data_IF_425098957632
#
_entry.id   IF_425098957632
#
_cell.length_a   1.000
_cell.length_b   1.000
_cell.length_c   1.000
_cell.angle_alpha   90.00
_cell.angle_beta   90.00
_cell.angle_gamma   90.00
#
_symmetry.space_group_name_H-M   'P 1'
#
loop_
_entity.id
_entity.type
_entity.pdbx_description
1 polymer ?
#
# COMPACT_ATOMS: atom_id res chain seq x y z
N UNK A 1 -3.91 25.03 24.30
CA UNK A 1 -4.56 24.04 24.55
C UNK A 1 -5.74 24.13 23.67
N UNK A 2 -6.51 24.91 23.35
CA UNK A 2 -7.83 24.41 22.81
C UNK A 2 -7.51 24.28 21.41
N UNK A 3 -6.47 24.72 20.46
CA UNK A 3 -6.16 24.99 19.29
C UNK A 3 -5.48 23.02 18.86
N UNK A 4 -4.69 22.69 19.98
CA UNK A 4 -4.44 20.91 19.63
C UNK A 4 -5.43 20.57 20.03
N UNK A 5 -6.56 20.39 20.93
CA UNK A 5 -7.85 20.03 21.14
C UNK A 5 -8.51 19.59 20.06
N UNK A 6 -8.92 20.65 19.22
CA UNK A 6 -9.54 20.59 17.97
C UNK A 6 -8.80 20.17 16.74
N UNK A 7 -7.34 20.47 16.66
CA UNK A 7 -6.81 19.97 15.65
C UNK A 7 -6.53 18.75 15.61
N UNK A 8 -6.40 17.75 16.82
CA UNK A 8 -5.93 16.88 16.95
C UNK A 8 -7.43 15.88 16.79
N UNK A 9 -8.21 16.09 16.98
CA UNK A 9 -9.60 15.63 17.16
C UNK A 9 -10.03 15.62 15.54
N UNK A 10 -9.86 16.82 14.75
CA UNK A 10 -9.68 16.84 13.01
C UNK A 10 -9.01 15.91 12.28
N UNK A 11 -8.00 16.01 12.81
CA UNK A 11 -6.82 14.93 12.43
C UNK A 11 -7.29 13.42 12.54
N UNK A 12 -8.36 12.82 13.57
CA UNK A 12 -8.43 11.74 13.56
C UNK A 12 -9.21 11.51 12.28
N UNK A 13 -9.89 12.22 12.14
CA UNK A 13 -11.27 12.01 11.31
C UNK A 13 -10.59 12.45 9.85
N UNK A 14 -9.67 12.92 9.57
CA UNK A 14 -9.18 12.90 8.52
C UNK A 14 -7.66 11.57 8.15
N UNK A 15 -7.68 11.21 9.15
CA UNK A 15 -6.44 9.87 9.01
C UNK A 15 -6.33 9.20 9.83
N UNK A 16 -6.80 7.94 9.79
CA UNK A 16 -6.81 6.56 11.09
C UNK A 16 -5.20 6.83 11.56
N UNK A 17 -3.88 6.82 10.71
CA UNK A 17 -2.59 6.47 11.52
C UNK A 17 -2.21 7.85 12.59
N UNK A 18 -3.33 9.19 12.27
CA UNK A 18 -3.11 10.39 13.27
C UNK A 18 -2.64 10.20 15.13
N UNK A 19 -3.64 9.47 15.05
CA UNK A 19 -3.90 8.81 16.49
C UNK A 19 -2.23 7.90 16.99
N UNK A 20 -1.99 6.98 16.29
CA UNK A 20 -0.21 6.69 16.23
C UNK A 20 0.55 8.11 16.61
N UNK A 21 0.68 8.75 15.52
CA UNK A 21 1.76 9.74 15.35
C UNK A 21 1.56 10.56 16.72
N UNK A 22 0.13 11.12 17.26
CA UNK A 22 0.22 12.00 18.38
C UNK A 22 0.35 11.03 19.49
N UNK A 23 -0.21 9.90 19.88
CA UNK A 23 0.67 8.72 20.89
C UNK A 23 1.98 9.14 21.09
N UNK A 24 2.86 8.62 20.11
CA UNK A 24 4.38 8.62 19.84
C UNK A 24 4.78 9.88 20.23
N UNK A 25 4.63 10.87 19.93
CA UNK A 25 4.93 12.17 20.62
C UNK A 25 4.18 12.72 21.75
N UNK A 26 3.71 12.55 22.05
CA UNK A 26 2.65 13.12 23.69
C UNK A 26 3.49 11.45 24.34
N UNK A 27 3.42 10.23 24.32
CA UNK A 27 4.04 9.35 25.19
C UNK A 27 5.59 9.36 24.96
N UNK A 28 6.35 10.39 23.77
CA UNK A 28 7.85 10.31 24.22
C UNK A 28 7.93 12.01 24.95
N UNK A 29 7.28 12.45 24.48
CA UNK A 29 7.53 13.76 25.84
C UNK A 29 7.24 13.79 27.26
N UNK A 30 6.40 12.98 27.37
CA UNK A 30 5.94 12.37 29.00
C UNK A 30 6.78 11.67 29.33
N UNK A 31 7.68 10.83 28.79
CA UNK A 31 8.50 9.70 28.76
C UNK A 31 10.19 10.48 29.29
N UNK A 32 10.16 11.53 28.89
CA UNK A 32 11.86 12.47 28.80
C UNK A 32 11.36 13.19 30.19
N UNK A 33 9.94 13.88 30.37
CA UNK A 33 9.89 14.79 31.25
C UNK A 33 10.28 14.15 32.84
N UNK A 34 10.80 14.91 33.41
CA UNK A 34 11.36 14.54 35.01
C UNK A 34 10.08 13.54 35.64
N UNK A 35 10.01 12.76 36.06
CA UNK A 35 9.25 11.66 36.80
C UNK A 35 8.25 12.58 37.65
N UNK A 36 8.77 13.82 38.35
CA UNK A 36 8.11 14.86 39.26
C UNK A 36 7.22 15.26 39.15
N UNK A 37 7.27 15.67 37.52
CA UNK A 37 5.98 16.47 36.63
C UNK A 37 5.21 15.88 35.81
N UNK A 38 5.34 14.26 35.73
CA UNK A 38 3.94 13.71 34.91
C UNK A 38 2.54 14.43 35.30
N UNK A 39 2.83 14.30 36.78
CA UNK A 39 0.66 14.61 37.16
C UNK A 39 0.66 15.74 37.25
N UNK A 40 1.48 16.90 36.71
CA UNK A 40 1.28 18.37 36.70
C UNK A 40 0.84 18.39 34.86
N UNK A 41 1.66 17.95 33.96
CA UNK A 41 1.44 17.34 32.45
C UNK A 41 0.76 16.96 32.18
N UNK A 42 0.53 15.74 32.31
CA UNK A 42 -1.01 15.32 32.21
C UNK A 42 -2.43 15.77 33.08
N UNK A 43 -2.40 16.44 33.91
CA UNK A 43 -3.46 17.17 34.59
C UNK A 43 -3.44 18.80 33.79
N UNK A 44 -2.53 19.41 32.97
CA UNK A 44 -2.57 20.39 32.32
C UNK A 44 -2.97 20.01 31.15
N UNK A 45 -2.92 18.95 30.51
CA UNK A 45 -2.96 18.25 28.98
C UNK A 45 -4.18 17.32 29.23
N UNK A 46 -5.14 17.62 30.51
CA UNK A 46 -5.71 16.75 30.49
C UNK A 46 -7.29 16.82 29.58
N UNK A 47 -7.65 17.92 29.78
CA UNK A 47 -8.50 18.32 28.15
C UNK A 47 -8.84 18.16 27.56
N UNK A 48 -7.15 18.04 26.67
CA UNK A 48 -6.48 17.99 25.11
C UNK A 48 -6.77 16.20 24.98
N UNK A 49 -6.68 15.62 26.05
CA UNK A 49 -6.84 13.51 26.15
C UNK A 49 -7.78 13.19 25.63
N UNK A 50 -9.17 13.89 26.61
CA UNK A 50 -10.18 13.50 26.58
C UNK A 50 -11.09 13.89 25.62
N UNK A 51 -10.57 15.03 25.39
CA UNK A 51 -11.32 15.32 23.71
C UNK A 51 -10.55 14.41 22.60
N UNK A 52 -9.63 13.94 22.43
CA UNK A 52 -8.95 13.39 21.27
C UNK A 52 -9.48 11.72 21.36
N UNK A 53 -9.40 11.11 22.98
CA UNK A 53 -10.38 9.98 23.53
C UNK A 53 -11.84 9.97 23.03
N UNK A 54 -12.24 11.05 23.37
CA UNK A 54 -13.74 11.22 22.87
C UNK A 54 -14.05 10.91 20.92
N UNK A 55 -13.06 11.54 20.22
CA UNK A 55 -13.04 11.68 18.81
C UNK A 55 -12.34 10.47 18.69
N UNK A 56 -11.76 9.92 19.04
CA UNK A 56 -11.44 8.69 18.46
C UNK A 56 -12.56 7.80 18.75
N UNK A 57 -13.03 7.27 19.69
CA UNK A 57 -14.07 6.65 20.30
C UNK A 57 -15.16 6.83 19.30
N UNK A 58 -15.62 7.73 18.96
CA UNK A 58 -16.75 8.23 17.99
C UNK A 58 -16.47 7.75 17.01
N UNK A 59 -15.22 7.53 16.64
CA UNK A 59 -14.60 7.51 15.16
C UNK A 59 -14.76 5.82 15.24
N UNK A 60 -13.85 5.52 16.02
CA UNK A 60 -13.91 3.61 15.84
C UNK A 60 -14.84 2.91 15.81
N UNK A 61 -16.33 3.33 16.68
CA UNK A 61 -17.73 3.07 16.83
C UNK A 61 -18.05 3.20 15.23
N UNK A 62 -17.61 4.61 14.56
CA UNK A 62 -18.71 4.99 13.07
C UNK A 62 -18.08 4.31 12.17
N UNK A 63 -16.76 3.83 12.09
CA UNK A 63 -15.93 3.81 10.75
C UNK A 63 -14.82 2.15 10.79
N UNK A 64 -14.75 1.95 11.94
CA UNK A 64 -13.77 0.97 12.35
C UNK A 64 -14.27 -0.08 12.60
N UNK A 65 -15.47 -0.08 13.57
CA UNK A 65 -15.97 -1.19 14.19
C UNK A 65 -17.02 -2.09 13.38
N UNK A 66 -17.42 -1.40 12.15
CA UNK A 66 -17.78 -2.66 11.23
C UNK A 66 -17.02 -3.29 10.69
N UNK A 67 -15.83 -2.29 9.74
CA UNK A 67 -14.72 -2.94 9.16
C UNK A 67 -13.47 -3.91 10.13
N UNK A 68 -13.94 -4.16 11.32
CA UNK A 68 -13.38 -4.90 12.11
C UNK A 68 -14.15 -6.43 12.34
N UNK A 69 -15.49 -6.45 11.87
CA UNK A 69 -16.19 -7.39 11.79
C UNK A 69 -16.23 -7.99 11.00
N UNK A 70 -15.96 -7.60 9.57
CA UNK A 70 -15.56 -8.10 8.58
C UNK A 70 -14.98 -9.86 8.48
N UNK A 71 -14.49 -10.73 8.29
CA UNK A 71 -13.88 -11.52 8.78
C UNK A 71 -13.02 -11.63 7.65
N UNK A 72 -12.98 -11.47 5.99
CA UNK A 72 -11.92 -11.61 5.08
C UNK A 72 -11.34 -10.55 5.52
N UNK A 73 -11.40 -9.41 5.81
CA UNK A 73 -10.49 -8.23 6.43
C UNK A 73 -9.38 -8.97 7.47
N UNK A 74 -9.94 -9.70 8.48
CA UNK A 74 -9.79 -9.35 9.69
C UNK A 74 -8.43 -11.32 9.22
N UNK A 75 -8.57 -11.77 8.30
CA UNK A 75 -8.16 -12.94 8.00
C UNK A 75 -6.56 -12.93 7.31
N UNK A 76 -6.88 -11.96 6.22
CA UNK A 76 -6.45 -10.90 5.14
C UNK A 76 -4.63 -10.10 6.08
N UNK A 77 -5.08 -10.07 7.09
CA UNK A 77 -4.30 -9.14 8.44
C UNK A 77 -3.23 -10.15 9.26
N UNK A 78 -3.68 -11.79 9.15
CA UNK A 78 -3.34 -12.69 10.42
C UNK A 78 -1.13 -12.40 10.12
N UNK A 79 -1.42 -12.68 9.22
CA UNK A 79 0.43 -12.91 8.75
C UNK A 79 1.16 -11.38 8.97
N UNK A 80 0.46 -10.59 9.19
CA UNK A 80 1.42 -9.41 9.10
C UNK A 80 1.50 -8.74 10.37
N UNK A 81 1.02 -9.40 11.23
CA UNK A 81 1.70 -9.56 13.11
C UNK A 81 2.90 -10.53 13.51
N UNK A 82 3.29 -9.62 14.05
CA UNK A 82 4.31 -10.66 14.97
C UNK A 82 4.06 -12.13 16.18
N UNK A 83 4.26 -13.07 15.45
CA UNK A 83 3.96 -14.28 16.38
C UNK A 83 3.83 -14.02 18.02
N UNK A 84 4.66 -13.39 18.65
CA UNK A 84 5.27 -13.08 19.79
C UNK A 84 5.77 -11.73 19.97
N UNK A 85 5.61 -11.14 21.41
CA UNK A 85 5.97 -10.41 21.64
C UNK A 85 8.24 -9.78 21.87
N UNK A 86 8.75 -11.07 21.54
CA UNK A 86 9.91 -11.05 21.27
C UNK A 86 10.24 -11.73 19.53
N UNK A 87 9.74 -11.52 19.00
CA UNK A 87 9.47 -11.66 17.80
C UNK A 87 10.77 -10.50 16.41
N UNK A 88 11.97 -10.35 16.93
CA UNK A 88 13.00 -9.77 16.63
C UNK A 88 13.21 -9.95 14.82
N UNK A 89 12.77 -10.88 14.44
CA UNK A 89 12.90 -11.35 13.21
C UNK A 89 11.95 -10.98 12.54
N UNK A 90 10.67 -10.90 12.78
CA UNK A 90 9.73 -10.28 12.29
C UNK A 90 9.69 -8.47 12.16
N UNK A 91 10.86 -8.02 13.57
CA UNK A 91 10.51 -6.57 13.79
C UNK A 91 11.49 -5.72 12.63
N UNK A 92 12.65 -7.12 12.28
CA UNK A 92 14.36 -6.97 11.25
C UNK A 92 13.21 -6.79 9.82
N UNK A 93 12.79 -7.58 9.51
CA UNK A 93 11.47 -8.13 8.23
C UNK A 93 11.08 -6.48 8.02
N UNK A 94 9.81 -6.46 9.01
CA UNK A 94 8.75 -5.90 9.07
C UNK A 94 9.56 -3.89 8.49
N UNK A 95 10.98 -3.68 9.17
CA UNK A 95 11.35 -2.26 9.62
C UNK A 95 11.66 -2.74 7.98
N UNK A 96 12.34 -3.28 7.34
CA UNK A 96 13.16 -3.73 5.72
C UNK A 96 12.14 -3.44 4.92
N UNK A 97 11.01 -4.04 5.05
CA UNK A 97 9.89 -3.95 4.20
C UNK A 97 9.39 -2.29 4.25
N UNK A 98 9.25 -1.54 5.11
CA UNK A 98 9.12 -0.60 4.97
C UNK A 98 10.05 0.29 4.17
N UNK A 99 11.54 -0.01 4.13
CA UNK A 99 12.18 0.89 2.55
C UNK A 99 12.13 0.45 1.75
N UNK A 100 11.22 -0.75 1.70
CA UNK A 100 11.17 -1.34 -0.24
C UNK A 100 10.13 -0.86 -0.74
N UNK A 101 8.50 -0.86 -0.02
CA UNK A 101 7.39 -0.66 -0.14
C UNK A 101 6.83 0.68 0.40
N UNK A 102 6.88 1.47 1.47
CA UNK A 102 6.34 2.29 1.42
C UNK A 102 7.43 3.45 1.04
N UNK A 103 8.64 3.39 1.30
CA UNK A 103 10.12 4.37 0.75
C UNK A 103 10.24 4.01 -0.99
N UNK A 104 9.72 2.96 -1.46
CA UNK A 104 10.21 2.45 -2.99
C UNK A 104 11.74 2.49 -3.23
N UNK A 105 12.24 2.33 -2.62
CA UNK A 105 13.92 1.82 -2.73
C UNK A 105 13.39 0.58 -2.96
N UNK A 106 14.27 -0.30 -4.20
CA UNK A 106 14.23 -1.35 -4.95
C UNK A 106 15.45 -2.01 -5.83
N UNK A 107 15.75 -3.22 -5.00
CA UNK A 107 16.95 -3.66 -5.02
C UNK A 107 17.60 -2.78 -4.21
N UNK A 108 19.18 -2.87 -4.43
CA UNK A 108 20.02 -2.58 -3.50
C UNK A 108 19.84 -0.95 -3.14
N UNK A 109 19.20 -0.56 -3.57
CA UNK A 109 18.82 0.70 -3.21
C UNK A 109 17.54 1.01 -1.73
N UNK A 110 17.83 -0.31 -1.40
CA UNK A 110 16.81 -0.36 -0.04
C UNK A 110 17.84 -0.31 1.13
N UNK A 111 19.01 -1.30 0.98
CA UNK A 111 20.26 -1.25 1.59
C UNK A 111 20.72 0.30 2.29
N UNK A 112 21.30 1.04 0.78
CA UNK A 112 21.36 1.96 0.79
C UNK A 112 20.77 3.46 1.62
N UNK A 113 19.58 3.32 1.56
CA UNK A 113 17.88 3.50 2.41
C UNK A 113 18.69 3.57 3.85
N UNK A 114 18.72 2.03 4.41
CA UNK A 114 18.74 1.63 5.75
C UNK A 114 20.08 2.25 5.92
N UNK A 115 20.66 2.41 5.37
CA UNK A 115 22.50 3.01 5.70
C UNK A 115 22.15 4.10 6.16
N UNK A 116 21.92 4.82 5.42
CA UNK A 116 21.30 6.46 5.40
C UNK A 116 20.74 6.85 6.26
N UNK A 117 19.29 6.28 7.02
CA UNK A 117 18.56 6.15 7.89
C UNK A 117 19.44 6.04 9.27
N UNK A 118 20.03 5.10 9.45
CA UNK A 118 20.75 4.74 10.41
C UNK A 118 21.67 5.82 11.12
N UNK A 119 22.52 6.19 10.01
CA UNK A 119 23.68 7.31 9.48
C UNK A 119 22.68 8.89 10.47
N UNK A 120 21.67 8.85 10.01
CA UNK A 120 20.64 10.15 10.23
C UNK A 120 20.33 9.51 11.61
N UNK A 121 19.61 8.66 12.00
CA UNK A 121 19.25 8.76 13.45
C UNK A 121 20.72 8.97 14.15
N UNK A 122 21.91 8.30 13.96
CA UNK A 122 23.26 8.90 14.68
C UNK A 122 23.48 10.40 14.54
N UNK A 123 23.15 10.82 13.59
CA UNK A 123 23.43 12.35 13.83
C UNK A 123 22.63 13.23 14.07
N UNK A 124 21.03 12.85 14.35
CA UNK A 124 20.42 13.90 14.58
C UNK A 124 20.03 13.74 16.26
N UNK A 125 20.51 12.25 16.73
CA UNK A 125 20.52 11.54 18.24
C UNK A 125 22.00 12.55 18.72
N UNK A 126 22.75 12.85 18.54
CA UNK A 126 23.57 13.35 18.51
C UNK A 126 23.69 14.93 18.46
N UNK A 127 22.79 15.83 17.57
CA UNK A 127 22.93 17.14 17.28
C UNK A 127 21.97 17.40 18.08
N UNK A 128 20.23 17.45 17.92
CA UNK A 128 19.09 17.49 18.54
C UNK A 128 18.39 16.51 18.99
N UNK A 129 18.51 15.91 20.00
CA UNK A 129 17.69 14.92 20.47
C UNK A 129 16.14 15.41 20.25
N UNK A 130 15.83 16.06 20.32
CA UNK A 130 14.38 16.89 19.99
C UNK A 130 13.55 16.25 19.13
N UNK A 131 14.20 16.78 18.12
CA UNK A 131 14.04 16.67 16.61
C UNK A 131 14.03 14.86 16.61
N UNK A 132 15.33 14.21 16.59
CA UNK A 132 15.25 12.59 16.94
C UNK A 132 14.21 11.91 16.65
N UNK A 133 13.71 12.31 18.53
CA UNK A 133 12.81 11.52 19.26
C UNK A 133 11.41 12.05 18.28
N UNK A 134 11.13 12.99 18.09
CA UNK A 134 9.77 13.85 17.43
C UNK A 134 9.58 12.81 15.94
N UNK A 135 10.48 12.48 15.44
CA UNK A 135 10.89 11.76 14.17
C UNK A 135 10.69 10.27 14.42
N UNK A 136 11.21 9.93 15.57
CA UNK A 136 11.40 8.35 15.87
C UNK A 136 9.80 8.07 16.70
N UNK A 137 9.54 8.63 17.42
CA UNK A 137 8.71 8.11 18.07
C UNK A 137 7.19 8.17 17.53
N UNK A 138 6.87 8.18 16.10
CA UNK A 138 5.56 7.94 15.22
C UNK A 138 6.28 6.43 14.89
N UNK A 139 7.33 6.14 14.64
CA UNK A 139 7.80 4.30 14.34
C UNK A 139 7.51 3.57 15.57
N UNK A 140 8.03 3.73 16.44
CA UNK A 140 7.86 3.28 17.84
C UNK A 140 6.31 2.63 18.07
N UNK A 141 5.40 4.15 18.12
CA UNK A 141 4.36 3.67 18.52
C UNK A 141 3.38 2.91 17.76
N UNK A 142 4.16 2.52 16.01
CA UNK A 142 3.18 1.83 15.20
C UNK A 142 3.82 0.43 15.30
N UNK A 143 5.19 0.37 15.74
CA UNK A 143 5.49 -1.10 15.77
C UNK A 143 5.07 -1.54 17.45
N UNK A 144 4.67 -0.49 18.59
CA UNK A 144 3.79 -1.17 19.84
C UNK A 144 2.37 -2.05 19.42
N UNK A 145 2.12 -0.69 18.24
CA UNK A 145 0.56 -1.22 17.78
C UNK A 145 0.65 -2.53 17.28
N UNK A 146 1.38 -2.94 16.86
CA UNK A 146 1.84 -3.59 15.45
C UNK A 146 1.86 -4.70 16.73
N UNK A 147 2.68 -4.70 17.48
CA UNK A 147 3.01 -6.10 18.65
C UNK A 147 2.02 -5.95 19.82
N UNK A 148 0.75 -5.31 19.36
CA UNK A 148 -0.71 -5.14 20.51
C UNK A 148 -1.65 -5.65 19.59
N UNK A 149 -1.22 -6.39 18.43
CA UNK A 149 -2.11 -6.59 16.94
C UNK A 149 -3.46 -5.93 16.79
N UNK A 150 -3.20 -4.18 16.67
CA UNK A 150 -4.40 -3.14 16.96
C UNK A 150 -4.21 -2.95 15.48
N UNK A 151 -2.56 -3.00 14.76
CA UNK A 151 -2.13 -2.21 13.51
C UNK A 151 -1.07 -2.83 13.41
N UNK A 152 -1.39 -3.18 12.13
CA UNK A 152 -0.09 -4.00 11.17
C UNK A 152 0.99 -3.11 10.74
N UNK A 153 2.25 -3.49 10.93
CA UNK A 153 2.90 -2.93 10.29
C UNK A 153 3.79 -2.89 9.31
N UNK A 154 2.78 -2.70 7.69
CA UNK A 154 3.23 -3.32 5.88
C UNK A 154 2.64 -2.24 5.19
N UNK A 155 3.44 -2.73 3.91
CA UNK A 155 3.00 -2.00 2.73
C UNK A 155 2.23 -0.37 2.68
N UNK A 156 1.31 -0.36 2.27
CA UNK A 156 0.79 1.03 2.24
C UNK A 156 0.08 1.91 3.69
N UNK A 157 0.19 0.85 4.50
CA UNK A 157 -0.26 1.13 5.94
C UNK A 157 0.78 2.23 6.89
N UNK A 158 1.95 1.45 6.64
CA UNK A 158 3.38 2.26 6.90
C UNK A 158 3.33 3.47 6.06
N UNK A 159 2.68 4.03 5.04
CA UNK A 159 3.22 4.82 4.04
C UNK A 159 3.21 6.35 4.97
N UNK A 160 1.96 6.57 5.81
CA UNK A 160 2.47 8.14 6.78
C UNK A 160 3.60 7.83 7.71
N UNK A 161 4.51 6.97 7.48
CA UNK A 161 5.73 6.85 8.85
C UNK A 161 6.81 7.43 7.41
N UNK A 162 6.52 7.31 6.09
CA UNK A 162 7.49 7.61 5.23
C UNK A 162 8.03 9.08 4.97
N UNK A 163 7.36 10.20 5.05
CA UNK A 163 7.77 11.58 5.43
C UNK A 163 8.94 11.66 6.73
N UNK A 164 8.31 10.95 7.74
CA UNK A 164 10.01 10.83 8.77
C UNK A 164 10.67 10.05 8.24
N UNK A 165 10.68 9.13 7.74
CA UNK A 165 11.83 8.39 7.19
C UNK A 165 12.53 9.32 6.52
N UNK A 166 11.75 9.14 5.42
CA UNK A 166 12.62 10.40 4.44
C UNK A 166 13.31 11.67 5.24
N UNK A 167 12.80 11.98 6.41
CA UNK A 167 13.42 13.04 7.04
C UNK A 167 15.22 12.72 7.68
N UNK A 168 14.87 11.57 8.00
CA UNK A 168 15.64 11.08 8.44
C UNK A 168 16.94 10.29 8.26
N UNK A 169 16.72 9.96 6.64
CA UNK A 169 17.36 9.73 5.22
C UNK A 169 18.09 10.66 4.56
N UNK A 170 17.63 11.96 4.65
CA UNK A 170 17.85 12.73 4.05
C UNK A 170 19.05 13.84 5.13
N UNK A 171 19.03 13.54 6.48
CA UNK A 171 19.82 14.02 7.69
C UNK A 171 21.10 13.00 7.04
N UNK A 172 21.19 11.82 7.23
CA UNK A 172 21.77 10.99 6.96
C UNK A 172 22.93 11.50 6.22
N UNK A 173 22.05 11.22 4.81
CA UNK A 173 22.95 11.87 3.89
C UNK A 173 23.91 13.40 3.89
N UNK A 174 22.85 14.26 4.59
CA UNK A 174 23.68 15.90 4.56
C UNK A 174 25.15 15.31 5.78
N UNK A 175 24.83 14.36 6.67
CA UNK A 175 25.77 14.52 7.53
C UNK A 175 26.97 13.61 6.97
N UNK A 176 26.95 12.71 6.18
CA UNK A 176 27.87 12.31 5.10
C UNK A 176 28.46 12.98 4.40
N UNK A 177 28.17 13.97 3.65
CA UNK A 177 28.43 15.28 3.00
C UNK A 177 29.12 16.29 2.83
N UNK A 178 28.53 16.48 4.43
CA UNK A 178 28.81 18.15 4.98
C UNK A 178 30.59 17.22 5.50
N UNK A 179 31.09 16.47 5.57
CA UNK A 179 32.39 16.04 5.72
C UNK A 179 33.47 16.84 4.74
N UNK A 180 32.94 16.95 3.53
CA UNK A 180 33.74 17.41 2.74
C UNK A 180 34.73 18.61 3.06
N UNK A 181 33.73 19.46 3.93
CA UNK A 181 34.38 20.82 4.79
C UNK A 181 35.69 20.34 5.12
N UNK A 182 36.27 19.07 5.71
CA UNK A 182 37.10 18.93 6.67
C UNK A 182 38.36 18.67 5.56
N UNK A 183 37.97 17.89 4.01
CA UNK A 183 38.63 17.64 2.72
C UNK A 183 39.46 19.48 2.55
N UNK A 184 38.89 19.93 2.57
CA UNK A 184 38.76 21.52 2.12
C UNK A 184 39.29 22.37 3.36
N UNK A 185 39.63 22.06 3.95
CA UNK A 185 40.31 22.32 5.24
C UNK A 185 41.56 21.86 5.66
N UNK A 186 42.18 21.00 4.86
CA UNK A 186 43.27 20.40 4.81
C UNK A 186 43.43 18.98 6.08
N UNK A 187 42.49 18.26 6.18
CA UNK A 187 42.51 17.57 7.13
C UNK A 187 42.11 16.35 6.81
N UNK A 188 42.38 15.68 5.29
CA UNK A 188 42.11 14.94 4.93
C UNK A 188 42.07 13.57 4.99
N UNK A 189 41.53 12.90 5.69
CA UNK A 189 41.72 11.35 6.09
C UNK A 189 41.18 10.54 5.65
N UNK A 190 41.37 9.51 5.25
CA UNK A 190 41.33 7.98 4.36
C UNK A 190 39.09 7.91 4.81
N UNK A 191 38.76 8.04 5.94
CA UNK A 191 37.45 8.03 6.53
C UNK A 191 36.51 9.01 6.32
N UNK A 192 37.25 10.10 5.94
CA UNK A 192 36.23 11.34 5.74
C UNK A 192 36.07 10.93 3.83
N UNK A 193 37.20 10.93 3.35
CA UNK A 193 36.52 10.17 1.34
C UNK A 193 35.66 9.30 1.53
N UNK A 194 35.81 8.38 2.47
CA UNK A 194 34.38 7.02 2.47
C UNK A 194 33.66 7.80 2.85
N UNK A 195 33.41 8.54 3.38
CA UNK A 195 32.25 8.96 3.97
C UNK A 195 31.52 10.00 2.94
N UNK A 196 32.40 11.04 2.75
CA UNK A 196 31.65 11.65 1.29
C UNK A 196 31.22 11.04 -0.27
N UNK A 197 32.07 9.75 0.12
CA UNK A 197 31.48 8.91 -1.33
C UNK A 197 30.84 8.21 -0.68
N UNK A 198 29.84 7.94 0.76
CA UNK A 198 29.14 7.36 0.61
C UNK A 198 27.60 8.17 0.74
N UNK A 199 27.89 9.10 0.79
CA UNK A 199 27.50 10.56 1.25
C UNK A 199 26.72 10.41 -0.39
N UNK A 200 27.63 10.65 -1.80
CA UNK A 200 27.64 11.12 -2.89
C UNK A 200 26.13 9.57 -3.61
N UNK A 201 26.77 8.48 -3.14
CA UNK A 201 26.69 7.65 -3.59
C UNK A 201 24.85 7.66 -3.57
N UNK A 202 24.61 7.40 -1.90
CA UNK A 202 23.19 7.64 -1.20
C UNK A 202 22.65 8.52 -1.63
N UNK A 203 23.10 9.92 -2.10
CA UNK A 203 22.46 11.08 -2.93
C UNK A 203 21.97 10.93 -4.14
N UNK A 204 23.00 10.14 -4.93
CA UNK A 204 22.60 9.83 -6.45
C UNK A 204 21.44 8.65 -6.53
N UNK A 205 21.88 7.18 -5.92
CA UNK A 205 21.47 6.15 -5.12
C UNK A 205 19.69 6.39 -5.43
N UNK A 206 19.23 7.13 -4.36
CA UNK A 206 18.60 7.14 -3.66
C UNK A 206 17.45 8.44 -4.63
N UNK A 207 18.20 9.04 -5.57
CA UNK A 207 17.33 10.38 -6.16
C UNK A 207 17.13 10.17 -7.48
N UNK A 208 18.08 9.23 -8.23
CA UNK A 208 17.79 9.78 -9.49
C UNK A 208 16.58 8.28 -10.47
N UNK A 209 16.82 7.03 -9.45
CA UNK A 209 15.74 5.87 -10.16
C UNK A 209 14.82 6.73 -9.91
N UNK A 210 13.88 7.28 -8.31
CA UNK A 210 12.90 7.57 -8.61
C UNK A 210 12.28 8.80 -10.04
N UNK A 211 13.66 9.99 -10.09
CA UNK A 211 13.08 10.98 -10.15
C UNK A 211 13.13 10.62 -11.93
N UNK A 212 13.83 9.29 -12.90
CA UNK A 212 13.64 8.95 -13.94
C UNK A 212 11.95 8.00 -14.03
N UNK A 213 11.65 7.38 -13.31
CA UNK A 213 10.74 6.45 -13.26
C UNK A 213 9.27 7.56 -13.02
N UNK A 214 8.87 8.86 -12.32
CA UNK A 214 8.51 9.61 -12.33
C UNK A 214 8.63 9.94 -13.63
N UNK A 215 9.64 10.43 -14.41
CA UNK A 215 9.44 11.23 -15.87
C UNK A 215 9.55 10.16 -16.82
N UNK A 216 9.50 9.44 -16.45
CA UNK A 216 9.15 8.07 -17.55
C UNK A 216 7.77 7.97 -17.91
N UNK A 217 6.50 8.19 -16.55
CA UNK A 217 5.29 8.34 -16.60
C UNK A 217 4.62 9.19 -17.00
N UNK A 218 5.69 10.58 -17.17
CA UNK A 218 4.70 11.48 -17.85
C UNK A 218 4.68 10.84 -19.58
N UNK A 219 5.46 10.56 -19.88
CA UNK A 219 5.24 10.56 -21.42
C UNK A 219 5.01 8.91 -21.56
N UNK A 220 4.98 7.87 -21.01
CA UNK A 220 4.35 6.57 -20.79
C UNK A 220 3.50 6.20 -19.56
N UNK A 221 2.41 6.61 -19.73
CA UNK A 221 1.44 5.81 -18.42
C UNK A 221 1.68 5.03 -18.48
N UNK A 222 1.87 4.16 -16.84
CA UNK A 222 2.13 3.06 -16.96
C UNK A 222 0.00 2.48 -17.00
N UNK A 223 -0.47 1.82 -18.04
CA UNK A 223 -1.65 1.20 -18.50
C UNK A 223 -1.52 -0.15 -17.89
N UNK A 224 -2.73 -0.51 -16.87
CA UNK A 224 -2.97 -1.39 -16.10
C UNK A 224 -3.42 -3.51 -16.44
N UNK A 225 -4.77 -2.30 -16.49
CA UNK A 225 -6.32 -2.80 -16.72
C UNK A 225 -7.15 -1.91 -17.52
N UNK A 226 -6.47 -2.22 -18.70
CA UNK A 226 -7.33 -1.26 -19.88
C UNK A 226 -8.45 -1.94 -20.45
N UNK A 227 -9.79 -2.06 -19.34
CA UNK A 227 -11.28 -2.24 -19.77
C UNK A 227 -12.28 -1.50 -20.63
N UNK A 228 -11.54 -0.21 -20.44
CA UNK A 228 -12.47 0.63 -21.37
C UNK A 228 -11.95 0.61 -23.38
N UNK A 229 -11.43 0.36 -23.80
CA UNK A 229 -10.79 -0.26 -25.08
C UNK A 229 -11.70 -1.58 -25.38
N UNK A 230 -11.20 -2.49 -24.37
CA UNK A 230 -12.10 -3.93 -24.02
C UNK A 230 -13.38 -3.67 -24.59
N UNK A 231 -13.92 -2.26 -24.14
CA UNK A 231 -15.61 -2.77 -23.88
C UNK A 231 -15.96 -2.13 -25.16
N UNK A 232 -14.95 -0.95 -25.67
CA UNK A 232 -15.09 -0.32 -27.11
C UNK A 232 -15.22 -1.40 -28.18
N UNK A 233 -14.21 -2.45 -28.31
CA UNK A 233 -14.22 -3.59 -29.09
C UNK A 233 -15.44 -4.52 -29.27
N UNK A 234 -15.70 -4.96 -27.64
CA UNK A 234 -16.83 -5.93 -27.75
C UNK A 234 -18.17 -5.18 -27.99
N UNK A 235 -18.93 -3.80 -27.94
CA UNK A 235 -20.03 -3.15 -28.18
C UNK A 235 -19.65 -2.81 -29.61
N UNK A 236 -18.67 -2.71 -30.31
CA UNK A 236 -18.59 -2.28 -31.82
C UNK A 236 -18.84 -3.71 -32.67
N UNK A 237 -18.36 -4.97 -32.03
CA UNK A 237 -18.01 -6.33 -32.68
C UNK A 237 -19.77 -6.83 -32.30
N UNK A 238 -20.71 -6.40 -31.11
CA UNK A 238 -21.95 -7.12 -30.73
C UNK A 238 -22.75 -7.25 -31.94
N UNK A 239 -23.28 -8.18 -31.56
CA UNK A 239 -24.63 -8.90 -32.73
C UNK A 239 -25.65 -9.42 -32.10
N UNK A 240 -26.96 -8.92 -32.03
CA UNK A 240 -28.45 -9.16 -31.51
C UNK A 240 -28.35 -10.50 -31.26
N UNK A 241 -28.77 -10.95 -29.47
CA UNK A 241 -28.15 -12.31 -28.69
C UNK A 241 -26.58 -12.83 -28.69
N UNK A 242 -26.02 -12.06 -28.88
CA UNK A 242 -24.87 -11.72 -27.96
C UNK A 242 -24.57 -11.79 -26.49
N UNK A 243 -24.44 -12.82 -25.57
CA UNK A 243 -24.40 -12.26 -24.18
C UNK A 243 -23.02 -11.87 -24.00
N UNK A 244 -22.88 -11.50 -22.97
CA UNK A 244 -21.13 -10.63 -21.99
C UNK A 244 -20.91 -11.02 -20.66
N UNK A 245 -20.08 -11.98 -20.92
CA UNK A 245 -19.82 -12.76 -19.08
C UNK A 245 -18.69 -11.87 -18.79
N UNK A 246 -18.76 -11.46 -17.84
CA UNK A 246 -17.58 -10.36 -16.67
C UNK A 246 -17.07 -11.40 -15.66
N UNK A 247 -15.75 -11.35 -15.74
CA UNK A 247 -14.83 -12.44 -14.90
C UNK A 247 -14.81 -11.91 -13.65
N UNK A 248 -14.99 -11.94 -12.63
CA UNK A 248 -15.36 -11.50 -11.31
C UNK A 248 -14.58 -10.26 -10.92
N UNK A 249 -12.91 -10.53 -11.40
CA UNK A 249 -11.99 -9.00 -11.19
C UNK A 249 -12.15 -8.03 -12.36
N UNK A 250 -12.98 -8.25 -13.40
CA UNK A 250 -13.52 -7.63 -13.84
C UNK A 250 -14.85 -6.54 -13.93
N UNK A 251 -15.56 -7.03 -12.85
CA UNK A 251 -16.98 -6.76 -11.98
C UNK A 251 -17.09 -5.02 -11.95
N UNK A 252 -16.18 -4.72 -10.78
CA UNK A 252 -16.42 -3.37 -10.49
C UNK A 252 -15.71 -2.47 -11.72
N UNK A 253 -15.16 -2.40 -12.64
CA UNK A 253 -14.44 -1.80 -13.98
C UNK A 253 -15.71 -1.99 -14.72
N UNK A 254 -16.06 -3.17 -15.01
CA UNK A 254 -17.12 -3.10 -15.94
C UNK A 254 -17.95 -2.75 -15.47
N UNK A 255 -18.57 -2.54 -14.43
CA UNK A 255 -19.89 -1.85 -14.04
C UNK A 255 -20.17 -0.31 -13.50
N UNK A 256 -18.62 0.08 -13.94
CA UNK A 256 -18.13 2.10 -13.57
C UNK A 256 -18.50 2.10 -15.31
N UNK A 257 -17.72 1.30 -16.17
CA UNK A 257 -17.28 1.88 -17.94
C UNK A 257 -18.96 1.74 -18.45
N UNK A 258 -19.47 0.32 -17.93
CA UNK A 258 -20.74 0.30 -18.29
C UNK A 258 -21.92 1.33 -18.11
N UNK A 259 -21.79 2.56 -17.15
CA UNK A 259 -22.78 3.54 -17.09
C UNK A 259 -22.44 4.41 -18.07
N UNK A 260 -21.70 4.56 -18.48
CA UNK A 260 -21.49 5.56 -20.19
C UNK A 260 -22.53 5.28 -21.58
N UNK A 261 -22.82 5.97 -22.08
CA UNK A 261 -24.12 6.07 -22.84
C UNK A 261 -24.11 4.76 -24.02
N UNK A 262 -22.65 4.42 -24.25
CA UNK A 262 -22.18 3.67 -25.70
C UNK A 262 -22.27 1.64 -24.94
N UNK A 263 -22.28 1.80 -24.10
CA UNK A 263 -22.23 0.15 -23.11
C UNK A 263 -23.69 -0.55 -22.77
N UNK A 264 -24.64 0.62 -22.27
CA UNK A 264 -25.67 0.04 -21.43
C UNK A 264 -26.64 -0.65 -22.01
N UNK A 265 -26.40 -1.20 -23.29
CA UNK A 265 -27.47 -2.35 -24.24
C UNK A 265 -26.52 -3.36 -23.90
N UNK A 266 -25.62 -3.93 -23.50
CA UNK A 266 -24.84 -4.86 -23.32
C UNK A 266 -25.84 -6.07 -22.39
N UNK A 267 -26.18 -7.01 -22.89
CA UNK A 267 -27.07 -7.94 -22.10
C UNK A 267 -25.91 -8.45 -21.47
N UNK A 268 -25.55 -8.79 -19.84
CA UNK A 268 -24.05 -9.11 -19.37
C UNK A 268 -24.83 -10.14 -17.69
N UNK A 269 -23.85 -11.12 -17.82
CA UNK A 269 -23.82 -11.70 -16.21
C UNK A 269 -22.29 -11.24 -15.70
N UNK A 270 -22.26 -10.94 -14.28
CA UNK A 270 -21.07 -11.24 -13.93
C UNK A 270 -21.24 -12.37 -12.94
N UNK A 271 -19.57 -12.49 -13.58
CA UNK A 271 -19.16 -13.75 -12.76
C UNK A 271 -18.81 -13.69 -11.10
N UNK A 272 -19.25 -14.97 -11.18
CA UNK A 272 -18.47 -15.13 -9.20
C UNK A 272 -17.38 -16.26 -9.31
N UNK A 273 -16.62 -16.69 -9.90
CA UNK A 273 -15.77 -17.13 -10.30
C UNK A 273 -14.40 -16.27 -9.68
N UNK A 274 -13.81 -16.74 -8.95
CA UNK A 274 -12.12 -16.04 -8.06
C UNK A 274 -11.23 -16.85 -8.43
N UNK A 275 -10.07 -16.86 -9.18
CA UNK A 275 -8.91 -17.83 -9.44
C UNK A 275 -7.78 -17.50 -7.91
N UNK A 276 -7.84 -15.98 -7.79
CA UNK A 276 -7.78 -15.75 -6.71
C UNK A 276 -7.64 -16.07 -5.17
N UNK A 277 -8.79 -17.30 -5.33
CA UNK A 277 -9.03 -17.82 -3.93
C UNK A 277 -8.39 -18.74 -3.16
N UNK A 278 -6.83 -18.51 -2.68
CA UNK A 278 -6.38 -19.41 -2.69
C UNK A 278 -6.42 -20.88 -1.50
N UNK A 279 -7.60 -20.79 -1.12
CA UNK A 279 -8.60 -21.35 -0.63
C UNK A 279 -9.08 -22.30 -1.85
N UNK A 280 -9.56 -22.04 -2.81
CA UNK A 280 -10.10 -22.89 -3.72
C UNK A 280 -9.59 -23.73 -4.95
N UNK A 281 -9.59 -25.47 -4.84
CA UNK A 281 -9.13 -26.37 -5.38
C UNK A 281 -9.30 -25.71 -7.45
N UNK A 282 -8.91 -26.30 -8.18
CA UNK A 282 -8.52 -25.58 -9.80
C UNK A 282 -9.81 -26.53 -10.13
N UNK A 283 -10.81 -27.40 -9.40
CA UNK A 283 -11.86 -28.62 -10.10
C UNK A 283 -12.89 -27.21 -9.41
N UNK A 284 -12.78 -26.98 -8.13
CA UNK A 284 -13.85 -25.99 -7.61
C UNK A 284 -14.17 -25.31 -8.70
N UNK A 285 -13.02 -24.34 -8.88
CA UNK A 285 -13.05 -22.93 -9.76
C UNK A 285 -13.99 -23.29 -11.04
N UNK A 286 -13.78 -24.33 -11.66
CA UNK A 286 -13.99 -25.15 -12.78
C UNK A 286 -15.34 -25.53 -12.64
N UNK A 287 -15.55 -26.31 -11.69
CA UNK A 287 -17.26 -26.44 -11.16
C UNK A 287 -17.92 -25.14 -11.07
N UNK A 288 -17.83 -24.04 -10.29
CA UNK A 288 -18.22 -22.91 -10.33
C UNK A 288 -18.19 -21.91 -11.85
N UNK A 289 -17.62 -22.12 -12.35
CA UNK A 289 -17.32 -21.38 -13.91
C UNK A 289 -18.31 -22.40 -14.60
N UNK A 290 -18.37 -23.62 -14.60
CA UNK A 290 -19.27 -24.40 -15.08
C UNK A 290 -20.88 -24.13 -15.01
N UNK A 291 -20.88 -23.84 -13.77
CA UNK A 291 -22.50 -23.35 -13.23
C UNK A 291 -22.88 -22.07 -14.27
N UNK A 292 -22.18 -20.95 -13.34
CA UNK A 292 -22.12 -19.66 -14.18
C UNK A 292 -21.89 -19.78 -15.51
N UNK A 293 -21.85 -20.41 -16.62
CA UNK A 293 -21.61 -20.79 -18.03
C UNK A 293 -22.73 -21.83 -18.30
N UNK A 294 -23.67 -22.32 -17.71
CA UNK A 294 -24.79 -23.15 -17.85
C UNK A 294 -25.74 -22.36 -18.48
N UNK A 295 -26.62 -21.63 -18.46
CA UNK A 295 -26.94 -20.65 -18.99
C UNK A 295 -26.97 -19.81 -20.30
N UNK A 296 -25.43 -20.21 -20.64
CA UNK A 296 -25.21 -19.25 -21.80
C UNK A 296 -24.73 -20.17 -22.84
N UNK A 297 -24.62 -21.84 -22.86
CA UNK A 297 -24.85 -22.59 -23.63
C UNK A 297 -25.30 -22.38 -25.14
N UNK A 298 -24.86 -22.74 -25.75
CA UNK A 298 -25.54 -22.69 -27.69
C UNK A 298 -25.58 -21.05 -28.07
N UNK A 299 -25.26 -20.14 -26.90
CA UNK A 299 -24.69 -18.80 -27.44
C UNK A 299 -23.22 -18.36 -27.27
N UNK A 300 -23.35 -17.35 -28.23
CA UNK A 300 -22.44 -16.09 -28.69
C UNK A 300 -22.13 -15.66 -27.49
N UNK A 301 -20.58 -15.90 -26.76
CA UNK A 301 -20.45 -15.01 -25.33
C UNK A 301 -19.24 -13.96 -25.63
N UNK A 302 -19.33 -13.13 -25.35
CA UNK A 302 -18.20 -12.11 -25.00
C UNK A 302 -17.69 -12.59 -23.48
N UNK A 303 -16.47 -12.75 -23.17
CA UNK A 303 -15.99 -13.21 -21.85
C UNK A 303 -14.88 -12.10 -22.11
N UNK A 304 -15.26 -10.90 -20.63
CA UNK A 304 -14.74 -9.86 -20.31
C UNK A 304 -13.41 -10.16 -19.24
N UNK A 305 -12.43 -10.26 -19.56
CA UNK A 305 -11.12 -11.06 -18.14
C UNK A 305 -10.31 -10.06 -18.19
N UNK A 306 -10.37 -9.64 -16.70
CA UNK A 306 -8.75 -9.01 -16.10
C UNK A 306 -8.10 -9.92 -15.00
N UNK A 307 -7.15 -10.62 -16.00
CA UNK A 307 -6.70 -11.64 -14.73
C UNK A 307 -5.46 -11.20 -15.56
N UNK A 308 -4.53 -12.11 -14.09
CA UNK A 308 -3.10 -12.22 -14.77
C UNK A 308 -2.54 -12.93 -16.14
N UNK A 309 -1.66 -13.24 -16.32
CA UNK A 309 -1.48 -13.99 -17.50
C UNK A 309 -1.64 -15.54 -17.50
N UNK A 310 -1.63 -16.34 -16.05
CA UNK A 310 -1.66 -17.61 -15.66
C UNK A 310 -3.13 -17.64 -15.47
N UNK A 311 -3.64 -17.31 -15.13
CA UNK A 311 -5.40 -17.34 -14.86
C UNK A 311 -5.86 -16.83 -16.30
N UNK A 312 -5.89 -16.04 -17.12
CA UNK A 312 -6.21 -16.22 -18.41
C UNK A 312 -5.95 -17.29 -19.04
N UNK A 313 -4.85 -17.47 -18.91
CA UNK A 313 -4.70 -19.05 -19.61
C UNK A 313 -5.35 -19.89 -19.18
N UNK A 314 -5.99 -20.31 -17.86
CA UNK A 314 -6.45 -21.62 -17.40
C UNK A 314 -8.29 -21.24 -17.91
N UNK A 315 -9.07 -19.90 -17.70
CA UNK A 315 -9.80 -19.71 -18.07
C UNK A 315 -10.05 -20.00 -19.94
N UNK A 316 -8.96 -19.62 -20.14
CA UNK A 316 -9.22 -19.05 -21.93
C UNK A 316 -9.13 -21.32 -22.43
N UNK A 317 -8.25 -22.07 -21.76
CA UNK A 317 -8.20 -23.15 -21.82
C UNK A 317 -9.59 -23.99 -21.53
N UNK A 318 -10.03 -23.46 -20.86
CA UNK A 318 -11.46 -24.25 -19.97
C UNK A 318 -12.74 -23.67 -21.21
N UNK A 319 -12.91 -22.54 -21.56
CA UNK A 319 -13.41 -22.11 -22.86
C UNK A 319 -12.89 -22.66 -24.33
N UNK A 320 -11.99 -22.97 -24.53
CA UNK A 320 -11.38 -23.70 -26.01
C UNK A 320 -12.03 -25.33 -25.68
N UNK A 321 -11.64 -25.55 -24.53
CA UNK A 321 -12.77 -27.29 -24.46
C UNK A 321 -14.13 -27.29 -24.44
N UNK A 322 -14.85 -26.08 -24.21
CA UNK A 322 -16.55 -26.09 -23.92
C UNK A 322 -17.01 -25.12 -24.95
N UNK A 323 -16.03 -24.54 -26.04
CA UNK A 323 -16.70 -23.98 -26.91
C UNK A 323 -15.87 -23.60 -27.99
N UNK A 324 -16.40 -22.96 -28.90
CA UNK A 324 -15.15 -22.70 -30.44
C UNK A 324 -14.87 -21.07 -29.98
N UNK A 325 -13.91 -20.90 -30.18
CA UNK A 325 -13.48 -19.07 -29.88
C UNK A 325 -13.47 -19.17 -31.26
N UNK A 326 -14.46 -17.69 -31.57
CA UNK A 326 -14.72 -16.60 -32.56
C UNK A 326 -13.77 -15.49 -33.20
N UNK A 327 -13.37 -14.83 -31.23
CA UNK A 327 -12.94 -13.26 -31.79
C UNK A 327 -12.02 -13.26 -30.82
N UNK A 328 -10.94 -12.48 -30.53
CA UNK A 328 -10.41 -12.16 -29.49
C UNK A 328 -10.10 -10.87 -30.07
N UNK A 329 -9.69 -9.80 -28.27
CA UNK A 329 -9.53 -8.54 -28.13
C UNK A 329 -8.15 -8.27 -27.09
N UNK A 330 -7.20 -8.32 -27.27
CA UNK A 330 -6.74 -8.08 -25.60
C UNK A 330 -6.07 -6.33 -26.00
N UNK A 331 -6.15 -6.06 -24.03
CA UNK A 331 -5.14 -4.79 -23.95
C UNK A 331 -4.20 -5.17 -22.85
N UNK A 332 -3.41 -4.18 -22.56
CA UNK A 332 -2.82 -4.14 -21.01
C UNK A 332 -3.68 -4.54 -19.99
N UNK A 333 -3.12 -5.88 -19.36
CA UNK A 333 -4.29 -5.98 -18.24
C UNK A 333 -5.66 -6.56 -18.79
N UNK A 334 -6.32 -6.37 -19.80
CA UNK A 334 -7.71 -6.76 -19.83
C UNK A 334 -7.88 -7.18 -21.06
N UNK A 335 -8.52 -8.06 -21.54
CA UNK A 335 -9.13 -8.85 -22.78
C UNK A 335 -10.71 -9.23 -22.78
N UNK A 336 -10.76 -9.71 -23.87
CA UNK A 336 -12.51 -9.95 -24.37
C UNK A 336 -12.04 -11.18 -25.14
N UNK A 337 -12.77 -12.49 -25.25
CA UNK A 337 -12.50 -13.72 -25.87
C UNK A 337 -14.09 -14.00 -26.49
N UNK A 338 -14.19 -14.03 -27.52
CA UNK A 338 -15.70 -14.45 -28.55
C UNK A 338 -15.64 -15.70 -28.57
N UNK A 339 -16.63 -16.55 -27.38
CA UNK A 339 -16.75 -18.17 -27.76
C UNK A 339 -18.23 -18.36 -28.02
N UNK A 340 -18.33 -19.20 -29.06
CA UNK A 340 -19.44 -20.33 -28.79
C UNK A 340 -19.43 -21.37 -28.03
N UNK A 341 -20.63 -20.96 -27.13
CA UNK A 341 -20.44 -22.74 -25.96
C UNK A 341 -21.41 -23.54 -26.65
N UNK A 342 -20.74 -24.82 -26.43
CA UNK A 342 -21.50 -26.01 -26.39
C UNK A 342 -22.71 -26.62 -26.00
#
# INVERSE_FOLDING_TARGET
MLVFACLGSLAIWLSYPSVLVMAGMEGWNLLTAPRRSWGKIILNRLGIYVTWLISFGLFYFVNIADALSNEDLSSSWAERYPDSFLDIVWLFDALAKFFYHPMGFLGITDGIGILAFIVGCVAWYRHNQEIFFALIAPFVATIVAAYLHQYPFQDRLTLFLAPFGMMIVAAGIIFLLTQIKKIHRGEPSRLVWLMVTLGIISLTALTIPPIYRASTLLFKPELKQEVRPVLEYVAEQHQPGDKVYVYEEANLAFTYYRKLKNYSNLDYTLGTVNFDNDDASKEDLQETLGQDLQPLRGRRVWFIIRANPEEASAIIEYLDLHGQKRDSYQQTGAAAYLHVLY
#
